data_IF_627416385498
#
_entry.id   IF_627416385498
#
_cell.length_a   1.000
_cell.length_b   1.000
_cell.length_c   1.000
_cell.angle_alpha   90.00
_cell.angle_beta   90.00
_cell.angle_gamma   90.00
#
_symmetry.space_group_name_H-M   'P 1'
#
loop_
_entity.id
_entity.type
_entity.pdbx_description
1 polymer ?
#
# COMPACT_ATOMS: atom_id res chain seq x y z
N UNK A 1 41.02 -1.84 59.88
CA UNK A 1 39.85 -1.90 59.01
C UNK A 1 39.99 -1.46 57.65
N UNK A 2 39.83 -2.74 56.73
CA UNK A 2 39.97 -2.47 55.50
C UNK A 2 38.77 -2.56 54.43
N UNK A 3 37.96 -0.93 54.72
CA UNK A 3 37.18 -1.16 53.29
C UNK A 3 37.38 -1.87 52.11
N UNK A 4 36.81 -2.94 51.73
CA UNK A 4 37.11 -3.23 50.22
C UNK A 4 35.60 -2.68 49.48
N UNK A 5 36.04 -1.68 48.61
CA UNK A 5 35.39 -0.87 47.56
C UNK A 5 35.13 -2.06 46.51
N UNK A 6 33.65 -2.44 46.71
CA UNK A 6 33.54 -3.37 45.58
C UNK A 6 33.18 -2.66 44.33
N UNK A 7 33.96 -2.61 43.17
CA UNK A 7 33.83 -1.78 41.68
C UNK A 7 32.61 -2.25 41.18
N UNK A 8 31.13 -1.43 41.27
CA UNK A 8 29.89 -1.50 40.32
C UNK A 8 30.44 -2.08 38.88
N UNK A 9 30.05 -2.75 38.36
CA UNK A 9 30.50 -2.85 36.82
C UNK A 9 29.94 -1.59 36.09
N UNK A 10 30.07 -0.61 35.37
CA UNK A 10 29.75 0.06 34.83
C UNK A 10 28.25 -0.68 33.58
N UNK A 11 27.49 -0.30 33.68
CA UNK A 11 26.42 -0.93 32.63
C UNK A 11 27.45 -0.66 31.04
N UNK A 12 27.56 -1.55 30.38
CA UNK A 12 27.67 -1.43 29.35
C UNK A 12 27.09 -1.18 28.37
N UNK A 13 26.84 0.18 27.85
CA UNK A 13 25.75 1.15 26.67
C UNK A 13 25.67 0.02 25.59
N UNK A 14 24.11 -0.62 25.79
CA UNK A 14 23.54 -2.01 24.97
C UNK A 14 23.84 -0.75 23.59
N UNK A 15 24.50 -1.35 22.28
CA UNK A 15 24.31 -0.85 20.96
C UNK A 15 22.45 -0.23 20.98
N UNK A 16 22.26 0.56 20.10
CA UNK A 16 21.07 1.17 20.01
C UNK A 16 20.13 -0.15 19.27
N UNK A 17 21.02 -0.73 17.93
CA UNK A 17 20.51 -2.12 17.59
C UNK A 17 20.20 -3.40 18.52
N UNK A 18 20.94 -3.50 19.62
CA UNK A 18 20.32 -4.88 20.38
C UNK A 18 19.27 -4.04 21.24
N UNK A 19 19.45 -3.08 21.38
CA UNK A 19 17.75 -2.94 21.85
C UNK A 19 16.82 -2.59 21.50
N UNK A 20 16.82 -2.77 19.81
CA UNK A 20 15.80 -2.23 18.69
C UNK A 20 15.47 -3.91 19.06
N UNK A 21 16.23 -4.67 18.85
CA UNK A 21 16.17 -5.78 18.12
C UNK A 21 15.09 -6.49 19.75
N UNK A 22 15.86 -6.74 20.99
CA UNK A 22 14.59 -6.82 21.71
C UNK A 22 13.41 -6.33 22.28
N UNK A 23 12.96 -5.17 21.64
CA UNK A 23 12.25 -4.87 21.94
C UNK A 23 10.77 -4.89 20.36
N UNK A 24 11.53 -5.13 19.46
CA UNK A 24 10.75 -5.50 18.15
C UNK A 24 11.46 -7.08 17.40
N UNK A 25 11.72 -7.59 18.36
CA UNK A 25 12.13 -8.99 17.14
C UNK A 25 11.26 -9.66 16.79
N UNK A 26 10.25 -9.95 17.30
CA UNK A 26 8.90 -10.54 16.92
C UNK A 26 8.87 -9.99 15.39
N UNK A 27 8.64 -8.74 15.43
CA UNK A 27 8.02 -7.98 13.96
C UNK A 27 9.33 -8.36 13.50
N UNK A 28 10.47 -7.63 13.76
CA UNK A 28 11.38 -8.24 12.92
C UNK A 28 11.48 -9.27 12.15
N UNK A 29 11.33 -11.03 12.85
CA UNK A 29 11.28 -12.21 12.64
C UNK A 29 10.06 -12.07 11.67
N UNK A 30 8.84 -11.88 12.00
CA UNK A 30 7.90 -11.83 11.09
C UNK A 30 8.06 -11.74 10.16
N UNK A 31 8.48 -10.12 9.18
CA UNK A 31 8.63 -9.27 8.27
C UNK A 31 10.29 -10.19 7.77
N UNK A 32 11.05 -10.22 8.14
CA UNK A 32 12.34 -11.64 7.85
C UNK A 32 12.03 -12.66 7.27
N UNK A 33 10.60 -13.49 8.30
CA UNK A 33 10.82 -14.66 7.37
C UNK A 33 9.46 -14.66 6.03
N UNK A 34 8.99 -13.24 5.84
CA UNK A 34 8.24 -13.15 4.83
C UNK A 34 8.77 -12.77 3.80
N UNK A 35 10.04 -12.28 3.86
CA UNK A 35 10.97 -11.86 3.23
C UNK A 35 11.96 -13.05 2.72
N UNK A 36 12.42 -13.95 3.34
CA UNK A 36 12.88 -15.04 2.85
C UNK A 36 11.89 -15.56 2.40
N UNK A 37 10.55 -16.00 2.84
CA UNK A 37 9.73 -16.92 1.97
C UNK A 37 9.20 -16.35 0.49
N UNK A 38 9.50 -14.90 0.67
CA UNK A 38 9.46 -14.56 -0.76
C UNK A 38 10.56 -14.52 -1.56
N UNK A 39 12.11 -14.48 -1.25
CA UNK A 39 12.83 -14.20 -1.69
C UNK A 39 13.08 -15.77 -2.51
N UNK A 40 12.87 -16.87 -1.60
CA UNK A 40 13.03 -18.45 -1.82
C UNK A 40 12.27 -18.52 -2.95
N UNK A 41 10.57 -17.87 -3.26
CA UNK A 41 9.61 -18.47 -4.23
C UNK A 41 10.08 -17.61 -5.73
N UNK A 42 10.96 -16.37 -5.44
CA UNK A 42 10.97 -15.66 -6.54
C UNK A 42 11.27 -15.83 -7.81
N UNK A 43 11.81 -16.97 -7.97
CA UNK A 43 11.88 -17.34 -9.25
C UNK A 43 10.68 -17.78 -10.36
N UNK A 44 9.94 -18.46 -9.04
CA UNK A 44 8.33 -18.91 -9.51
C UNK A 44 7.62 -17.98 -9.74
N UNK A 45 8.03 -16.58 -9.22
CA UNK A 45 6.77 -15.38 -9.27
C UNK A 45 6.84 -14.66 -10.15
N UNK A 46 8.15 -14.55 -11.02
CA UNK A 46 7.79 -13.95 -12.35
C UNK A 46 7.35 -14.49 -13.09
N UNK A 47 6.05 -14.13 -13.61
CA UNK A 47 5.10 -14.51 -14.12
C UNK A 47 5.10 -13.98 -15.71
N UNK A 48 3.31 -13.75 -16.47
CA UNK A 48 3.26 -13.30 -17.43
C UNK A 48 3.39 -11.55 -17.61
N UNK A 49 2.61 -11.23 -16.07
CA UNK A 49 2.73 -9.59 -15.87
C UNK A 49 4.08 -9.19 -15.87
N UNK A 50 4.71 -9.56 -14.92
CA UNK A 50 6.50 -9.39 -15.10
C UNK A 50 7.27 -8.96 -16.30
N UNK A 51 6.98 -10.25 -17.83
CA UNK A 51 7.32 -9.66 -18.45
C UNK A 51 6.87 -8.78 -19.34
N UNK A 52 5.27 -9.10 -19.48
CA UNK A 52 5.02 -7.85 -19.76
C UNK A 52 5.51 -6.17 -19.32
N UNK A 53 5.55 -5.91 -18.41
CA UNK A 53 5.97 -4.90 -17.74
C UNK A 53 7.63 -4.87 -17.94
N UNK A 54 8.68 -5.86 -18.78
CA UNK A 54 10.12 -5.46 -18.99
C UNK A 54 10.30 -5.28 -20.71
N UNK A 55 8.83 -5.95 -21.16
CA UNK A 55 8.57 -5.81 -22.36
C UNK A 55 8.22 -4.23 -22.38
N UNK A 56 6.76 -3.67 -22.10
CA UNK A 56 6.58 -2.40 -22.24
C UNK A 56 7.12 -1.28 -21.85
N UNK A 57 8.33 -1.86 -20.73
CA UNK A 57 9.00 -0.54 -20.26
C UNK A 57 10.52 -0.75 -21.17
N UNK A 58 11.05 -1.35 -21.94
CA UNK A 58 11.83 -1.37 -23.16
C UNK A 58 10.92 -0.98 -24.49
N UNK A 59 10.17 -1.00 -24.81
CA UNK A 59 9.18 -0.42 -25.61
C UNK A 59 9.27 1.34 -25.06
N UNK A 60 8.96 1.87 -23.93
CA UNK A 60 8.93 3.02 -23.44
C UNK A 60 10.05 3.80 -24.05
N UNK A 61 11.25 3.28 -23.38
CA UNK A 61 12.51 3.80 -23.21
C UNK A 61 12.84 3.66 -24.62
N UNK A 62 12.63 3.19 -25.47
CA UNK A 62 13.33 2.98 -27.10
C UNK A 62 12.25 3.89 -27.90
N UNK A 63 11.34 3.80 -27.96
CA UNK A 63 9.89 4.57 -28.70
C UNK A 63 9.25 5.47 -27.92
N UNK A 64 9.31 6.05 -26.86
CA UNK A 64 8.49 6.56 -26.14
C UNK A 64 6.78 5.92 -25.60
N UNK A 65 6.10 6.85 -25.39
CA UNK A 65 4.88 6.16 -24.58
C UNK A 65 4.21 5.54 -25.90
N UNK A 66 3.32 4.68 -25.79
CA UNK A 66 2.93 3.92 -26.72
C UNK A 66 1.22 4.65 -26.76
N UNK A 67 0.99 4.51 -28.23
CA UNK A 67 -0.63 5.58 -28.50
C UNK A 67 -1.40 4.05 -29.21
N UNK A 68 -0.63 3.23 -29.36
CA UNK A 68 -1.55 1.90 -29.81
C UNK A 68 -0.86 0.69 -29.18
N UNK A 69 -1.48 -0.38 -28.93
CA UNK A 69 -1.05 -1.68 -29.22
C UNK A 69 -0.31 -2.27 -30.10
N UNK A 70 1.06 -2.45 -29.93
CA UNK A 70 1.85 -3.60 -30.62
C UNK A 70 2.49 -4.61 -30.03
N UNK A 71 1.66 -4.87 -28.78
CA UNK A 71 2.56 -5.95 -28.66
C UNK A 71 1.47 -7.30 -28.01
N UNK A 72 0.31 -7.35 -28.25
CA UNK A 72 -0.80 -8.52 -28.29
C UNK A 72 -1.20 -8.38 -29.81
N UNK A 73 -1.52 -9.75 -30.38
CA UNK A 73 -1.99 -10.13 -31.42
C UNK A 73 -3.29 -9.63 -31.71
N UNK A 74 -4.26 -9.80 -30.43
CA UNK A 74 -5.74 -9.09 -30.85
C UNK A 74 -5.67 -7.88 -30.53
N UNK A 75 -4.99 -7.35 -30.21
CA UNK A 75 -5.97 -5.44 -29.98
C UNK A 75 -4.48 -5.03 -30.89
N UNK A 76 -3.40 -5.94 -31.82
CA UNK A 76 -2.47 -4.59 -32.73
C UNK A 76 -3.32 -3.85 -33.15
N UNK A 77 -2.55 -2.60 -32.96
CA UNK A 77 -3.02 -1.04 -33.41
C UNK A 77 -4.33 -0.34 -33.29
N UNK A 78 -4.93 -1.25 -31.74
CA UNK A 78 -6.13 -0.54 -31.28
C UNK A 78 -5.21 0.37 -30.24
N UNK A 79 -5.77 1.40 -30.13
CA UNK A 79 -6.17 2.83 -29.31
C UNK A 79 -5.42 2.06 -27.58
N UNK A 80 -4.37 2.42 -27.23
CA UNK A 80 -4.05 1.46 -25.36
C UNK A 80 -3.38 3.10 -25.07
N UNK A 81 -3.99 3.03 -23.78
CA UNK A 81 -3.32 4.01 -23.12
C UNK A 81 -2.52 2.91 -21.69
N UNK A 82 -1.17 3.43 -21.52
CA UNK A 82 -0.09 2.53 -20.59
C UNK A 82 -0.03 3.43 -19.69
N UNK A 83 -1.47 3.48 -18.97
CA UNK A 83 -1.24 4.14 -17.75
C UNK A 83 0.22 3.51 -16.64
N UNK A 84 0.31 3.11 -16.51
CA UNK A 84 1.68 2.41 -15.72
C UNK A 84 2.65 2.22 -15.95
N UNK A 85 3.27 3.31 -17.22
CA UNK A 85 4.42 3.11 -18.06
C UNK A 85 5.74 3.44 -17.19
N UNK A 86 5.92 4.56 -15.90
CA UNK A 86 6.71 4.84 -15.04
C UNK A 86 7.08 3.43 -14.43
N UNK A 87 6.19 2.48 -13.78
CA UNK A 87 6.83 1.19 -13.36
C UNK A 87 7.50 0.20 -14.38
N UNK A 88 6.64 0.55 -15.51
CA UNK A 88 7.31 -0.62 -16.54
C UNK A 88 8.59 0.11 -17.31
N UNK A 89 9.41 1.44 -17.44
CA UNK A 89 10.37 2.37 -17.68
C UNK A 89 11.02 1.85 -16.35
N UNK A 90 11.12 1.95 -15.05
CA UNK A 90 11.72 1.31 -14.13
C UNK A 90 12.37 0.16 -13.96
N UNK A 91 11.00 -0.96 -13.84
CA UNK A 91 10.98 -2.03 -14.10
C UNK A 91 12.27 -2.78 -15.24
N UNK A 92 12.19 -2.49 -16.39
CA UNK A 92 12.99 -2.30 -17.42
C UNK A 92 14.47 -1.95 -16.98
N UNK A 93 14.77 -0.35 -16.56
CA UNK A 93 15.79 -0.13 -16.21
C UNK A 93 16.53 -1.01 -15.50
N UNK A 94 15.93 -1.58 -14.22
CA UNK A 94 16.27 -2.61 -13.14
C UNK A 94 17.17 -3.67 -13.70
N UNK A 95 16.19 -4.11 -14.79
CA UNK A 95 16.44 -5.27 -15.76
C UNK A 95 18.06 -4.92 -16.05
N UNK A 96 17.64 -3.95 -17.05
CA UNK A 96 19.30 -3.33 -17.89
C UNK A 96 20.66 -3.48 -17.08
N UNK A 97 20.21 -2.88 -15.76
CA UNK A 97 21.52 -3.31 -14.85
C UNK A 97 21.77 -4.54 -14.08
N UNK A 98 20.54 -4.77 -13.68
CA UNK A 98 21.38 -6.20 -13.10
C UNK A 98 20.31 -7.20 -13.30
N UNK A 99 19.78 -7.84 -14.69
CA UNK A 99 19.12 -8.35 -14.87
C UNK A 99 17.52 -8.69 -14.15
N UNK A 100 16.98 -9.68 -14.45
CA UNK A 100 16.09 -10.26 -13.71
C UNK A 100 16.09 -10.61 -12.44
N UNK A 101 17.69 -10.45 -12.36
CA UNK A 101 17.43 -10.88 -10.16
C UNK A 101 17.40 -9.48 -10.03
N UNK A 102 17.82 -8.11 -9.85
CA UNK A 102 17.44 -7.03 -9.83
C UNK A 102 15.99 -6.32 -9.65
N UNK A 103 15.62 -6.57 -10.92
CA UNK A 103 14.21 -6.38 -11.08
C UNK A 103 13.34 -7.18 -10.08
N UNK A 104 13.62 -8.15 -9.87
CA UNK A 104 12.77 -9.10 -8.90
C UNK A 104 13.04 -9.22 -7.53
N UNK A 105 14.35 -8.64 -7.34
CA UNK A 105 14.64 -8.26 -5.70
C UNK A 105 14.44 -6.67 -5.51
N UNK A 106 13.78 -6.22 -6.28
CA UNK A 106 12.88 -4.90 -6.26
C UNK A 106 11.51 -4.62 -5.71
N UNK A 107 11.17 -5.75 -6.21
CA UNK A 107 9.59 -6.40 -5.79
C UNK A 107 9.59 -6.40 -4.32
N UNK A 108 10.71 -7.46 -3.91
CA UNK A 108 10.78 -7.78 -2.53
C UNK A 108 11.51 -6.68 -1.67
N UNK A 109 12.18 -5.47 -2.16
CA UNK A 109 12.20 -4.64 -1.53
C UNK A 109 11.22 -3.64 -1.27
N UNK A 110 10.17 -3.51 -2.35
CA UNK A 110 9.26 -2.49 -2.40
C UNK A 110 8.00 -2.60 -1.26
N UNK A 111 7.94 -4.28 -1.48
CA UNK A 111 6.89 -4.83 -0.58
C UNK A 111 7.20 -4.71 1.28
N UNK A 112 8.71 -4.96 1.17
CA UNK A 112 9.29 -4.90 2.93
C UNK A 112 9.38 -3.85 3.06
N UNK A 113 9.43 -2.08 2.37
CA UNK A 113 9.48 -1.44 2.25
C UNK A 113 8.20 -0.84 3.08
N UNK A 114 6.93 -1.53 2.67
CA UNK A 114 5.53 -0.50 2.23
C UNK A 114 4.74 -1.56 3.62
N UNK A 115 5.33 -2.70 4.17
CA UNK A 115 5.32 -3.39 5.31
C UNK A 115 6.01 -2.66 6.44
N UNK A 116 7.47 -2.06 6.38
CA UNK A 116 7.91 -1.66 7.45
C UNK A 116 7.67 0.00 7.27
N UNK A 117 6.75 0.88 6.29
CA UNK A 117 6.45 2.20 6.90
C UNK A 117 4.85 1.72 7.99
N UNK A 118 4.23 0.84 7.77
CA UNK A 118 3.05 0.34 8.26
C UNK A 118 3.27 -0.03 9.18
N UNK A 119 4.00 -0.84 10.23
CA UNK A 119 4.56 -1.32 11.01
C UNK A 119 5.53 0.00 11.99
N UNK A 120 5.90 1.22 11.20
CA UNK A 120 6.52 2.06 12.10
C UNK A 120 5.14 2.63 12.29
N UNK A 121 4.25 3.06 11.65
CA UNK A 121 3.31 3.60 11.80
C UNK A 121 2.68 3.34 12.74
N UNK A 122 1.92 2.48 12.68
CA UNK A 122 1.40 1.87 14.01
C UNK A 122 1.93 1.68 15.35
N UNK A 123 3.62 1.04 15.17
CA UNK A 123 4.37 1.58 16.54
C UNK A 123 3.95 2.74 17.08
N UNK A 124 4.53 3.86 16.09
CA UNK A 124 4.12 5.36 16.88
C UNK A 124 3.01 5.87 16.84
N UNK A 125 1.38 5.10 16.95
CA UNK A 125 0.65 4.88 17.55
C UNK A 125 0.45 4.19 18.27
N UNK A 126 1.49 3.56 19.07
CA UNK A 126 0.90 2.71 20.36
C UNK A 126 0.69 1.41 20.19
N UNK A 127 0.19 0.48 19.15
CA UNK A 127 -0.01 -0.48 19.25
C UNK A 127 1.14 -1.77 19.99
N UNK A 128 1.17 -2.29 20.66
CA UNK A 128 1.93 -3.28 21.15
C UNK A 128 2.92 -4.19 20.27
N UNK A 129 3.92 -4.28 20.32
CA UNK A 129 4.56 -5.04 19.33
C UNK A 129 4.11 -6.51 18.89
N UNK A 130 3.95 -7.33 19.81
CA UNK A 130 2.72 -8.71 20.01
C UNK A 130 2.01 -8.18 19.40
N UNK A 131 1.36 -7.39 19.43
CA UNK A 131 -0.22 -7.26 18.48
C UNK A 131 -0.07 -7.17 17.33
N UNK A 132 1.30 -5.97 16.53
CA UNK A 132 1.58 -6.00 15.27
C UNK A 132 2.33 -7.18 14.91
N UNK A 133 3.39 -8.36 15.68
CA UNK A 133 3.68 -9.29 15.33
C UNK A 133 2.20 -9.81 14.69
N UNK A 134 1.60 -10.51 15.35
CA UNK A 134 0.35 -11.24 14.98
C UNK A 134 -0.38 -10.76 13.99
N UNK A 135 -1.01 -9.54 14.01
CA UNK A 135 -1.75 -9.11 12.70
C UNK A 135 -0.96 -9.05 11.72
N UNK A 136 0.76 -8.68 11.87
CA UNK A 136 1.43 -8.51 10.58
C UNK A 136 1.54 -10.37 9.80
N UNK A 137 1.86 -11.41 10.81
CA UNK A 137 1.67 -12.73 10.45
C UNK A 137 0.35 -13.29 9.37
N UNK A 138 -0.75 -12.34 9.50
CA UNK A 138 -2.00 -12.62 8.87
C UNK A 138 -1.52 -11.82 7.38
N UNK A 139 -1.32 -10.06 7.66
CA UNK A 139 -0.95 -9.72 6.50
C UNK A 139 -0.32 -10.26 5.41
N UNK A 140 0.88 -10.42 6.30
CA UNK A 140 2.12 -11.22 5.25
C UNK A 140 1.58 -12.24 4.42
N UNK A 141 0.75 -13.53 5.14
CA UNK A 141 0.52 -14.51 4.51
C UNK A 141 -0.97 -13.90 3.10
N UNK A 142 -1.36 -13.16 3.59
CA UNK A 142 -2.74 -12.74 2.26
C UNK A 142 -2.06 -11.76 1.32
N UNK A 143 -1.13 -11.20 1.56
CA UNK A 143 -0.08 -10.49 0.78
C UNK A 143 0.87 -11.51 -0.02
N UNK A 144 1.51 -12.44 0.69
CA UNK A 144 2.23 -13.71 -0.48
C UNK A 144 0.69 -14.52 -1.09
N UNK A 145 -0.15 -14.52 -0.78
CA UNK A 145 -1.63 -14.66 -2.03
C UNK A 145 -1.94 -13.93 -3.25
N UNK A 146 -2.32 -12.62 -2.75
CA UNK A 146 -2.43 -11.66 -3.49
C UNK A 146 -1.02 -10.59 -4.11
N UNK A 147 -0.24 -10.78 -3.80
CA UNK A 147 0.80 -9.90 -3.83
C UNK A 147 2.00 -10.40 -4.47
N UNK A 148 2.12 -11.80 -4.25
CA UNK A 148 3.33 -12.97 -4.22
C UNK A 148 3.73 -12.91 -5.80
N UNK A 149 3.34 -12.15 -6.57
CA UNK A 149 4.03 -12.02 -8.18
C UNK A 149 4.60 -10.92 -8.56
N UNK A 150 6.10 -10.78 -9.00
CA UNK A 150 6.65 -9.52 -9.26
C UNK A 150 6.20 -8.68 -10.22
N UNK A 151 5.15 -7.86 -10.05
CA UNK A 151 4.07 -6.92 -11.25
C UNK A 151 4.38 -5.48 -10.36
N UNK A 152 4.27 -4.70 -11.88
CA UNK A 152 4.17 -3.12 -11.47
C UNK A 152 3.22 -2.48 -10.85
N UNK A 153 2.34 -3.34 -9.93
CA UNK A 153 1.94 -3.03 -8.86
C UNK A 153 2.40 -3.18 -7.62
N UNK A 154 4.01 -3.50 -7.14
CA UNK A 154 4.91 -3.49 -6.40
C UNK A 154 5.19 -2.16 -6.06
N UNK A 155 5.27 -1.37 -6.75
CA UNK A 155 5.68 0.33 -6.96
C UNK A 155 4.68 1.13 -6.33
N UNK A 156 2.79 0.33 -6.05
CA UNK A 156 2.06 0.81 -5.73
C UNK A 156 1.73 0.97 -4.11
N UNK A 157 2.37 -0.02 -3.68
CA UNK A 157 2.55 -0.38 -2.14
C UNK A 157 3.35 0.96 -1.25
N UNK A 158 3.89 1.42 -1.59
CA UNK A 158 4.68 2.36 -0.56
C UNK A 158 4.35 3.81 -0.91
N UNK A 159 3.51 4.07 -1.76
CA UNK A 159 2.98 4.91 -2.24
C UNK A 159 1.18 4.88 -1.70
N UNK A 160 0.77 4.09 -1.52
CA UNK A 160 -0.51 3.84 -0.49
C UNK A 160 -0.21 3.85 0.83
N UNK A 161 1.08 3.00 1.21
CA UNK A 161 1.74 3.13 2.36
C UNK A 161 1.68 4.48 3.08
N UNK A 162 2.67 5.74 2.38
CA UNK A 162 3.05 6.83 2.42
C UNK A 162 1.45 7.69 2.29
N UNK A 163 0.66 7.69 1.31
CA UNK A 163 -0.51 8.61 1.16
C UNK A 163 -1.38 7.86 2.73
N UNK A 164 -1.54 6.87 3.17
CA UNK A 164 -2.23 6.42 4.26
C UNK A 164 -1.85 6.97 5.50
N UNK A 165 -0.56 7.31 5.64
CA UNK A 165 0.28 7.80 6.72
C UNK A 165 0.08 9.01 6.79
N UNK A 166 -0.13 9.98 5.52
CA UNK A 166 -0.23 11.45 5.41
C UNK A 166 -1.54 11.56 5.85
N UNK A 167 -2.32 10.83 5.62
CA UNK A 167 -3.74 11.09 5.97
C UNK A 167 -4.51 10.69 7.58
N UNK A 168 -3.38 9.51 7.91
CA UNK A 168 -3.96 8.88 9.28
C UNK A 168 -3.24 10.38 10.65
N UNK A 169 -2.23 10.83 9.81
CA UNK A 169 -1.05 11.46 10.87
C UNK A 169 -2.47 12.88 10.68
N UNK A 170 -2.55 13.69 9.51
CA UNK A 170 -3.44 15.07 9.27
C UNK A 170 -4.87 15.06 10.12
N UNK A 171 -5.57 14.18 10.35
CA UNK A 171 -6.80 13.93 10.95
C UNK A 171 -6.09 14.05 12.19
N UNK A 172 -5.22 14.27 13.45
CA UNK A 172 -5.34 13.75 14.78
C UNK A 172 -4.10 15.18 14.84
N UNK A 173 -3.51 15.57 13.59
CA UNK A 173 -2.16 16.68 13.83
C UNK A 173 -2.45 17.57 12.46
N UNK A 174 -3.47 18.20 11.78
CA UNK A 174 -3.87 19.08 11.24
C UNK A 174 -2.23 19.68 10.56
N UNK A 175 -1.72 19.76 8.89
CA UNK A 175 -0.55 20.37 8.69
C UNK A 175 -0.27 20.52 7.29
N UNK A 176 0.44 21.01 7.11
CA UNK A 176 0.64 21.64 5.47
C UNK A 176 1.14 19.99 4.89
N UNK A 177 1.68 19.32 5.39
CA UNK A 177 2.40 18.16 5.03
C UNK A 177 0.95 16.84 4.43
N UNK A 178 -0.19 17.08 4.77
CA UNK A 178 -1.26 16.41 4.13
C UNK A 178 -1.22 16.31 2.49
N UNK A 179 -0.64 17.57 1.94
CA UNK A 179 -0.59 18.19 0.53
C UNK A 179 0.77 17.31 -0.08
N UNK A 180 1.39 16.69 0.42
CA UNK A 180 2.17 15.66 -0.25
C UNK A 180 1.56 14.32 -0.89
N UNK A 181 0.09 14.13 -0.26
CA UNK A 181 -0.38 12.95 -1.20
C UNK A 181 -0.58 13.65 -2.36
N UNK A 182 -0.92 14.98 -3.26
CA UNK A 182 -0.98 15.10 -3.99
C UNK A 182 -0.38 14.91 -4.81
N UNK A 183 1.35 15.20 -5.16
CA UNK A 183 2.38 14.40 -5.74
C UNK A 183 2.49 13.28 -6.06
N UNK A 184 2.01 12.61 -4.76
CA UNK A 184 1.78 11.07 -4.73
C UNK A 184 1.02 10.37 -5.23
N UNK A 185 -0.27 11.26 -5.21
CA UNK A 185 -1.41 10.34 -6.14
C UNK A 185 -0.65 10.50 -7.93
N UNK A 186 -0.47 12.25 -8.19
CA UNK A 186 -0.09 12.24 -9.85
C UNK A 186 1.28 11.33 -10.21
N UNK A 187 2.48 10.85 -9.34
CA UNK A 187 3.20 10.17 -9.47
C UNK A 187 2.49 8.31 -9.63
N UNK A 188 1.68 8.26 -8.89
CA UNK A 188 1.27 6.52 -8.39
C UNK A 188 0.05 7.05 -9.98
N UNK A 189 -0.77 7.58 -10.60
CA UNK A 189 -1.30 7.75 -11.46
C UNK A 189 -0.27 7.58 -12.63
N UNK A 190 0.84 7.36 -12.72
CA UNK A 190 1.78 7.10 -13.67
C UNK A 190 2.54 5.79 -13.73
N UNK A 191 2.44 5.16 -12.07
CA UNK A 191 2.82 3.65 -11.85
C UNK A 191 2.05 2.56 -12.07
N UNK A 192 0.66 2.99 -11.59
CA UNK A 192 -0.43 1.73 -11.08
C UNK A 192 -1.81 2.44 -11.19
N UNK A 193 -2.77 1.69 -12.07
CA UNK A 193 -4.06 2.06 -11.85
C UNK A 193 -4.84 2.08 -10.39
N UNK A 194 -4.33 1.61 -9.56
CA UNK A 194 -5.20 1.41 -8.22
C UNK A 194 -4.57 3.07 -7.44
N UNK A 195 -4.33 4.01 -7.97
CA UNK A 195 -4.26 5.32 -7.03
C UNK A 195 -5.70 5.34 -7.28
N UNK A 196 -7.21 5.10 -7.99
CA UNK A 196 -8.00 5.39 -7.69
C UNK A 196 -8.34 5.44 -6.34
N UNK A 197 -8.06 4.21 -6.01
CA UNK A 197 -8.08 3.83 -4.29
C UNK A 197 -7.34 5.09 -3.23
N UNK A 198 -6.00 5.53 -3.63
CA UNK A 198 -5.55 6.33 -2.91
C UNK A 198 -6.17 7.89 -3.25
N UNK A 199 -7.13 8.20 -4.21
CA UNK A 199 -7.62 9.39 -4.68
C UNK A 199 -9.08 9.33 -3.71
N UNK A 200 -9.73 8.25 -3.95
CA UNK A 200 -10.75 8.08 -2.96
C UNK A 200 -10.69 8.47 -1.51
N UNK A 201 -9.58 7.65 -0.92
CA UNK A 201 -9.43 7.97 0.21
C UNK A 201 -8.60 9.59 0.71
N UNK A 202 -8.34 10.42 0.02
CA UNK A 202 -7.72 11.55 -0.09
C UNK A 202 -9.46 12.78 -0.17
N UNK A 203 -9.97 12.35 -0.58
CA UNK A 203 -11.20 12.86 -1.03
C UNK A 203 -12.29 12.56 -0.14
N UNK A 204 -12.43 11.56 0.28
CA UNK A 204 -12.84 11.02 1.95
C UNK A 204 -12.61 11.92 2.81
N UNK A 205 -10.97 11.64 3.16
CA UNK A 205 -10.74 12.93 4.28
C UNK A 205 -10.87 14.56 4.35
N UNK A 206 -10.60 15.18 2.93
CA UNK A 206 -11.28 16.61 2.41
C UNK A 206 -12.62 16.99 2.84
N UNK A 207 -13.52 15.80 2.02
CA UNK A 207 -15.10 15.44 1.98
C UNK A 207 -15.29 15.92 3.99
N UNK A 208 -14.52 15.17 5.03
CA UNK A 208 -14.32 15.06 6.26
C UNK A 208 -14.04 16.34 6.99
N UNK A 209 -13.21 16.85 6.15
CA UNK A 209 -12.51 18.09 6.30
C UNK A 209 -13.73 19.05 6.89
N UNK A 210 -14.43 19.28 5.45
CA UNK A 210 -15.55 20.29 4.71
C UNK A 210 -16.81 20.47 5.92
N UNK A 211 -16.82 18.84 6.40
CA UNK A 211 -18.34 18.20 7.01
C UNK A 211 -17.98 18.80 8.80
N UNK A 212 -17.05 18.84 8.86
CA UNK A 212 -16.43 18.78 10.55
C UNK A 212 -17.25 20.64 10.54
N UNK A 213 -18.24 20.57 11.62
CA UNK A 213 -19.14 21.94 11.99
C UNK A 213 -18.27 23.30 12.04
N UNK A 214 -16.63 23.19 12.11
CA UNK A 214 -15.99 24.15 11.81
C UNK A 214 -15.79 24.96 10.30
N UNK A 215 -17.17 25.33 10.18
CA UNK A 215 -17.52 26.02 8.67
C UNK A 215 -16.27 27.38 8.33
N UNK A 216 -14.87 27.70 9.00
CA UNK A 216 -13.99 28.45 8.39
C UNK A 216 -13.65 28.63 7.04
N UNK A 217 -13.99 29.01 6.36
CA UNK A 217 -13.13 29.06 5.19
C UNK A 217 -11.95 28.36 5.25
N UNK A 218 -11.18 28.42 5.59
CA UNK A 218 -9.71 27.41 5.41
C UNK A 218 -10.27 26.39 5.99
N UNK A 219 -10.87 25.57 6.42
CA UNK A 219 -11.58 24.22 6.44
C UNK A 219 -11.93 23.73 4.91
N UNK A 220 -12.85 24.59 4.51
CA UNK A 220 -13.88 24.43 3.33
C UNK A 220 -12.38 24.66 2.52
N UNK A 221 -11.93 25.61 2.31
CA UNK A 221 -10.75 25.85 1.26
C UNK A 221 -9.69 24.28 0.98
N UNK A 222 -9.51 23.90 2.21
CA UNK A 222 -8.11 23.15 2.19
C UNK A 222 -9.42 21.60 1.87
N UNK A 223 -10.40 21.56 2.57
CA UNK A 223 -10.56 20.19 1.65
C UNK A 223 -11.08 19.94 0.71
N UNK A 224 -11.81 20.97 -0.12
CA UNK A 224 -11.82 21.13 -1.45
C UNK A 224 -10.76 21.21 -2.41
N UNK A 225 -9.56 21.93 -1.57
CA UNK A 225 -8.09 21.48 -2.45
C UNK A 225 -7.82 20.13 -2.15
N UNK A 226 -8.20 19.23 -1.20
CA UNK A 226 -7.83 17.78 -1.19
C UNK A 226 -8.86 16.98 -2.13
N UNK A 227 -10.22 17.14 -2.46
CA UNK A 227 -11.10 16.66 -3.08
C UNK A 227 -10.63 16.95 -4.40
N UNK A 228 -10.57 18.07 -4.89
CA UNK A 228 -10.16 18.66 -6.43
C UNK A 228 -8.77 18.25 -6.91
N UNK A 229 -7.71 18.50 -6.08
CA UNK A 229 -6.54 17.75 -6.43
C UNK A 229 -6.69 16.43 -6.19
N UNK A 230 -6.95 15.52 -5.84
CA UNK A 230 -7.12 14.21 -5.70
C UNK A 230 -8.16 13.46 -7.32
N UNK A 231 -8.85 14.28 -7.65
CA UNK A 231 -9.35 14.29 -8.58
C UNK A 231 -8.41 14.61 -9.88
N UNK A 232 -7.67 15.88 -9.99
CA UNK A 232 -6.67 16.18 -10.67
C UNK A 232 -5.32 15.32 -11.00
N UNK A 233 -4.94 14.90 -9.48
CA UNK A 233 -4.07 13.80 -9.69
C UNK A 233 -4.12 12.48 -10.46
N UNK A 234 -5.51 12.93 -10.93
CA UNK A 234 -5.67 11.03 -11.53
C UNK A 234 -5.60 11.04 -12.98
N UNK A 235 -5.92 12.78 -13.39
CA UNK A 235 -5.16 12.81 -14.52
C UNK A 235 -4.02 13.28 -14.81
N UNK A 236 -3.22 13.50 -14.12
CA UNK A 236 -1.73 14.33 -14.36
C UNK A 236 -1.00 13.13 -14.46
N UNK A 237 -1.48 12.56 -15.80
CA UNK A 237 -0.46 11.78 -16.89
C UNK A 237 -0.40 12.00 -18.58
N UNK A 238 0.37 11.98 -19.18
CA UNK A 238 0.95 11.95 -20.36
C UNK A 238 -0.48 12.04 -20.98
N UNK A 239 -1.54 11.16 -21.06
CA UNK A 239 -3.29 10.86 -21.36
C UNK A 239 -4.40 12.17 -20.85
N UNK A 240 -4.03 12.68 -20.06
CA UNK A 240 -4.82 13.75 -19.56
C UNK A 240 -6.18 12.71 -19.29
N UNK A 241 -7.58 13.44 -19.59
CA UNK A 241 -8.44 12.95 -19.42
C UNK A 241 -8.86 11.42 -19.86
N UNK A 242 -7.84 11.15 -20.99
CA UNK A 242 -8.23 10.19 -21.91
C UNK A 242 -7.70 8.64 -20.64
N UNK A 243 -7.17 9.10 -19.78
CA UNK A 243 -7.06 7.95 -18.39
C UNK A 243 -8.57 7.82 -17.79
N UNK A 244 -8.98 8.59 -17.58
CA UNK A 244 -10.56 8.51 -17.52
C UNK A 244 -11.46 7.45 -18.01
N UNK A 245 -11.31 7.12 -19.08
CA UNK A 245 -11.72 6.09 -19.97
C UNK A 245 -10.72 5.47 -19.83
N UNK A 246 -9.37 4.58 -19.45
CA UNK A 246 -8.77 3.29 -18.28
C UNK A 246 -9.39 3.25 -17.39
N UNK A 247 -9.61 3.93 -16.21
CA UNK A 247 -10.25 3.41 -15.27
C UNK A 247 -11.75 3.13 -15.62
N UNK A 248 -12.53 3.87 -16.38
CA UNK A 248 -13.98 3.22 -16.77
C UNK A 248 -13.79 1.96 -17.11
N UNK A 249 -12.91 2.06 -18.17
CA UNK A 249 -12.62 0.14 -18.99
C UNK A 249 -12.29 -0.41 -18.00
N UNK A 250 -11.84 -0.28 -16.59
CA UNK A 250 -11.02 -1.26 -15.98
C UNK A 250 -12.00 -1.73 -14.73
N UNK A 251 -12.43 -0.55 -14.13
CA UNK A 251 -13.13 -0.74 -12.92
C UNK A 251 -14.72 -1.14 -13.18
N UNK A 252 -15.44 -0.94 -14.46
CA UNK A 252 -16.69 -1.56 -14.50
C UNK A 252 -16.59 -2.59 -16.17
N UNK A 253 -15.61 -2.82 -16.13
CA UNK A 253 -15.81 -4.15 -17.31
C UNK A 253 -16.18 -5.55 -16.06
N UNK A 254 -17.29 -6.12 -16.62
CA UNK A 254 -18.26 -7.51 -16.30
C UNK A 254 -17.05 -8.77 -16.66
N UNK A 255 -16.94 -8.57 -17.53
CA UNK A 255 -15.90 -9.59 -18.33
C UNK A 255 -14.46 -9.75 -17.33
N UNK A 256 -14.21 -9.26 -16.94
CA UNK A 256 -12.82 -9.59 -16.30
C UNK A 256 -13.15 -10.26 -14.91
N UNK A 257 -14.33 -10.63 -14.22
CA UNK A 257 -14.79 -11.35 -12.91
C UNK A 257 -14.43 -12.82 -14.03
N UNK A 258 -15.02 -13.29 -15.29
CA UNK A 258 -15.39 -14.59 -16.16
C UNK A 258 -13.51 -14.94 -16.40
N UNK A 259 -12.92 -13.89 -16.56
CA UNK A 259 -11.71 -14.54 -17.42
C UNK A 259 -10.37 -14.75 -16.37
N UNK A 260 -10.45 -13.39 -15.29
CA UNK A 260 -9.38 -13.32 -14.62
C UNK A 260 -9.71 -13.27 -12.64
N UNK A 261 -9.41 -14.94 -12.45
CA UNK A 261 -9.46 -15.51 -11.12
C UNK A 261 -9.46 -14.20 -9.95
N UNK A 262 -8.10 -12.91 -9.97
CA UNK A 262 -7.93 -11.77 -8.98
C UNK A 262 -8.86 -10.62 -9.10
N UNK A 263 -10.01 -10.74 -9.71
CA UNK A 263 -11.53 -9.73 -9.84
C UNK A 263 -12.35 -10.55 -9.55
N UNK A 264 -12.46 -11.79 -8.99
CA UNK A 264 -13.35 -12.57 -8.45
C UNK A 264 -13.56 -12.03 -6.64
N UNK A 265 -14.58 -11.60 -6.38
CA UNK A 265 -14.94 -11.72 -5.20
C UNK A 265 -14.07 -13.01 -3.96
N UNK A 266 -13.28 -13.15 -3.08
CA UNK A 266 -12.87 -13.94 -2.15
C UNK A 266 -14.34 -14.78 -1.72
N UNK A 267 -14.29 -16.09 -1.99
CA UNK A 267 -14.85 -17.18 -1.41
C UNK A 267 -14.54 -17.67 0.23
N UNK A 268 -15.38 -18.09 0.79
CA UNK A 268 -15.24 -18.48 2.11
C UNK A 268 -14.13 -20.03 1.81
N UNK A 269 -13.25 -20.43 1.97
CA UNK A 269 -11.97 -21.66 1.67
C UNK A 269 -11.34 -21.44 2.94
N UNK A 270 -10.62 -22.00 3.08
CA UNK A 270 -9.79 -22.66 4.45
C UNK A 270 -8.54 -21.65 3.90
N UNK A 271 -7.98 -20.94 2.72
CA UNK A 271 -7.03 -20.36 2.04
C UNK A 271 -7.14 -19.15 2.72
N UNK A 272 -8.51 -18.59 2.77
CA UNK A 272 -9.36 -17.03 2.39
C UNK A 272 -9.44 -16.73 3.65
N UNK A 273 -9.69 -18.11 4.65
CA UNK A 273 -10.03 -17.83 6.10
C UNK A 273 -9.99 -16.88 7.40
N UNK A 274 -8.54 -16.50 7.38
CA UNK A 274 -7.83 -15.49 7.80
C UNK A 274 -7.84 -14.18 7.07
N UNK A 275 -8.42 -14.03 5.97
CA UNK A 275 -8.83 -12.54 5.91
C UNK A 275 -10.24 -12.87 6.20
N UNK A 276 -11.15 -13.47 6.23
CA UNK A 276 -12.35 -13.50 6.83
C UNK A 276 -12.33 -12.84 8.58
N UNK A 277 -11.26 -13.72 9.17
CA UNK A 277 -11.06 -13.37 10.51
C UNK A 277 -10.56 -11.95 10.67
N UNK A 278 -9.58 -11.62 9.95
CA UNK A 278 -9.34 -10.76 10.03
C UNK A 278 -10.04 -9.39 9.87
N UNK A 279 -10.72 -10.15 8.79
CA UNK A 279 -12.17 -8.49 8.67
C UNK A 279 -13.16 -8.90 10.33
N UNK A 280 -13.82 -9.86 10.37
CA UNK A 280 -14.58 -10.29 12.04
C UNK A 280 -13.68 -9.47 12.67
N UNK A 281 -12.20 -9.46 13.07
CA UNK A 281 -11.63 -9.18 14.43
C UNK A 281 -11.49 -7.61 13.79
N UNK A 282 -11.39 -7.07 13.19
CA UNK A 282 -11.61 -5.15 12.65
C UNK A 282 -12.78 -5.32 13.05
N UNK A 283 -13.84 -5.51 12.39
CA UNK A 283 -15.04 -4.84 12.59
C UNK A 283 -15.65 -4.85 13.87
N UNK A 284 -15.11 -6.20 14.81
CA UNK A 284 -15.57 -6.10 15.97
C UNK A 284 -15.22 -5.22 16.86
N UNK A 285 -13.51 -5.16 16.74
CA UNK A 285 -12.67 -4.14 17.69
C UNK A 285 -13.67 -2.63 17.15
N UNK A 286 -13.54 -2.67 15.69
CA UNK A 286 -14.34 -1.06 15.82
C UNK A 286 -15.67 -0.92 16.33
N UNK A 287 -16.58 -1.71 16.56
CA UNK A 287 -17.95 -1.50 17.27
C UNK A 287 -18.04 -1.76 18.47
N UNK A 288 -16.46 -2.43 18.70
CA UNK A 288 -16.34 -2.27 20.58
C UNK A 288 -15.79 -1.15 21.33
N UNK A 289 -14.96 -0.61 20.47
CA UNK A 289 -14.28 0.87 20.14
C UNK A 289 -14.38 2.02 19.38
N UNK A 290 -15.65 1.55 19.24
CA UNK A 290 -15.62 3.06 18.33
C UNK A 290 -15.49 4.33 18.23
N UNK A 291 -15.95 4.94 19.00
CA UNK A 291 -14.92 6.11 19.78
C UNK A 291 -13.78 6.39 19.95
N UNK A 292 -12.84 5.50 19.97
CA UNK A 292 -11.23 5.56 19.74
C UNK A 292 -11.04 5.97 18.47
N UNK A 293 -11.43 5.51 17.74
CA UNK A 293 -11.32 5.83 15.72
C UNK A 293 -11.99 7.51 15.74
N UNK A 294 -11.49 8.08 15.16
CA UNK A 294 -11.75 9.07 13.90
C UNK A 294 -12.64 8.85 12.80
N UNK A 295 -14.08 9.34 12.68
CA UNK A 295 -14.77 9.26 11.51
C UNK A 295 -13.82 8.86 10.16
N UNK A 296 -12.63 9.46 9.98
CA UNK A 296 -12.10 8.86 8.99
C UNK A 296 -11.10 7.61 8.87
N UNK A 297 -10.98 7.28 10.20
CA UNK A 297 -10.33 5.43 10.17
C UNK A 297 -11.40 4.42 10.29
N UNK A 298 -12.92 5.07 10.89
CA UNK A 298 -13.97 4.35 10.38
C UNK A 298 -14.29 3.90 8.73
N UNK A 299 -14.28 5.02 8.38
CA UNK A 299 -14.75 5.12 7.05
C UNK A 299 -13.57 4.23 5.74
N UNK A 300 -12.76 4.57 6.63
CA UNK A 300 -11.10 4.18 5.54
C UNK A 300 -10.83 2.73 5.68
N UNK A 301 -11.35 2.16 6.71
CA UNK A 301 -11.25 0.90 7.20
C UNK A 301 -12.44 0.00 6.64
N UNK A 302 -13.56 0.20 6.71
CA UNK A 302 -14.73 0.37 5.91
C UNK A 302 -15.04 -0.36 4.68
N UNK A 303 -14.33 1.11 3.94
CA UNK A 303 -13.68 1.06 2.81
C UNK A 303 -12.87 -0.06 2.21
N UNK A 304 -11.87 -0.19 2.90
CA UNK A 304 -10.43 -1.20 2.06
C UNK A 304 -11.38 -2.50 2.23
N UNK A 305 -12.10 -2.70 3.71
CA UNK A 305 -12.51 -4.14 3.63
C UNK A 305 -13.53 -4.10 2.71
N UNK A 306 -14.81 -3.22 2.13
CA UNK A 306 -15.54 -3.57 1.09
C UNK A 306 -15.05 -3.67 -0.04
N UNK A 307 -14.02 -3.24 0.04
CA UNK A 307 -13.04 -3.08 -1.82
C UNK A 307 -12.13 -4.78 -1.59
N UNK A 308 -11.34 -5.13 -0.72
CA UNK A 308 -11.14 -6.39 -0.34
C UNK A 308 -11.90 -7.65 -0.58
N UNK A 309 -13.61 -7.48 -0.32
CA UNK A 309 -14.53 -8.31 -0.47
C UNK A 309 -15.28 -7.89 -1.68
N UNK A 310 -15.12 -7.22 -2.70
CA UNK A 310 -15.40 -7.00 -4.20
C UNK A 310 -14.27 -7.95 -4.70
N UNK A 311 -13.29 -7.84 -4.86
CA UNK A 311 -12.00 -8.63 -5.72
C UNK A 311 -10.80 -8.81 -4.94
N UNK A 312 -10.32 -10.12 -4.80
CA UNK A 312 -9.13 -10.41 -4.62
C UNK A 312 -8.18 -9.64 -4.78
N UNK A 313 -7.69 -9.33 -5.89
CA UNK A 313 -6.97 -8.47 -5.78
C UNK A 313 -6.54 -7.04 -4.77
N UNK A 314 -7.64 -6.80 -4.48
CA UNK A 314 -7.85 -5.60 -3.33
C UNK A 314 -7.41 -5.73 -1.74
N UNK A 315 -7.15 -7.19 -1.90
CA UNK A 315 -6.51 -7.92 -0.39
C UNK A 315 -5.68 -7.27 0.14
N UNK A 316 -4.44 -6.74 -0.70
CA UNK A 316 -3.43 -6.59 -0.45
C UNK A 316 -3.02 -4.96 0.40
N UNK A 317 -4.15 -4.38 0.11
CA UNK A 317 -4.96 -2.91 0.62
C UNK A 317 -5.20 -3.11 1.96
N UNK A 318 -5.11 -4.16 2.33
CA UNK A 318 -5.96 -3.87 3.88
C UNK A 318 -4.82 -4.23 5.08
N UNK A 319 -3.70 -3.86 4.81
CA UNK A 319 -2.88 -3.52 5.40
C UNK A 319 -2.51 -2.72 6.90
N UNK A 320 -3.52 -2.03 6.97
CA UNK A 320 -3.84 -0.95 8.18
C UNK A 320 -4.37 -1.47 9.64
N UNK A 321 -3.38 -1.47 10.49
CA UNK A 321 -3.18 -1.92 11.76
C UNK A 321 -4.02 -1.19 12.48
N UNK A 322 -5.36 -1.01 12.48
CA UNK A 322 -6.42 -0.49 13.67
C UNK A 322 -5.65 -0.72 14.69
N UNK A 323 -4.78 0.11 15.07
CA UNK A 323 -4.37 0.28 16.78
C UNK A 323 -4.92 1.11 17.54
N UNK A 324 -5.71 0.24 18.63
CA UNK A 324 -6.20 1.81 19.75
C UNK A 324 -4.95 1.71 20.29
N UNK A 325 -4.64 2.67 20.90
CA UNK A 325 -3.38 3.18 22.28
C UNK A 325 -3.94 4.63 22.92
N UNK A 326 -5.00 4.12 23.49
CA UNK A 326 -4.92 5.17 24.80
C UNK A 326 -4.73 3.76 26.49
N UNK A 327 -3.72 3.43 26.55
CA UNK A 327 -3.67 2.63 27.78
C UNK A 327 -2.56 3.86 28.27
N UNK A 328 -2.91 5.14 29.15
CA UNK A 328 -2.15 5.78 29.75
C UNK A 328 -3.39 6.91 30.15
N UNK A 329 -3.81 6.47 31.61
CA UNK A 329 -5.11 7.59 32.63
C UNK A 329 -5.65 7.68 32.11
#
# INVERSE_FOLDING_TARGET
>A
MASTDVAVPRAIARPRLSALLEREGLVVGVVSAYAASVAYRLPLRVAQDAWFALVGGRQVVRHGLPGSDTLTYWTVGKHWIDQQWIAQAASYGLYSVGGIKLFALSHLALVVLALALVVVAARRRGASPRAVAWTAIVVVYLLALAAGHARTQSFAYPLFALVLLLLLDDVRRPSRRVFLVLPLLALWANVHGSVVLGALLVALHGALVMLRGDRSSRALVRGGLLVAGSAFSLIATPWFAGTLGYYRSTLFNSSFKDILSEWRAPTLTLELLPLYLLAGGALWLLGRNRRRFTAFEQLALLLLLALAFVAQRNIVWLSSPASSSRLRR
#
